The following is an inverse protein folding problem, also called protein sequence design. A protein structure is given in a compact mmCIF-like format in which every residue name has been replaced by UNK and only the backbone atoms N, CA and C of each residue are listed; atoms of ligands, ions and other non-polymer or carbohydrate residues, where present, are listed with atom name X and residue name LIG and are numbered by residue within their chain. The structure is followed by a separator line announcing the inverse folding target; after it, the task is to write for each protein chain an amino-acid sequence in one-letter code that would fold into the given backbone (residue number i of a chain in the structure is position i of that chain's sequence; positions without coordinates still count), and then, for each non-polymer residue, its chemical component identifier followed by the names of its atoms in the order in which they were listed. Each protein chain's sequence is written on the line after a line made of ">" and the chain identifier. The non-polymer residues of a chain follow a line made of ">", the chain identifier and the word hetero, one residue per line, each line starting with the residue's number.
data_IF_950330033208
#
_entry.id   IF_950330033208
#
_cell.length_a   1.000
_cell.length_b   1.000
_cell.length_c   1.000
_cell.angle_alpha   90.00
_cell.angle_beta   90.00
_cell.angle_gamma   90.00
#
_symmetry.space_group_name_H-M   'P 1'
#
loop_
_entity.id
_entity.type
_entity.pdbx_description
1 polymer ?
#
# COMPACT_ATOMS: atom_id res chain seq x y z
N UNK A 1 6.56 -25.58 11.37
CA UNK A 1 5.31 -25.66 10.92
C UNK A 1 5.25 -25.41 9.13
N UNK A 2 5.12 -26.80 8.81
CA UNK A 2 4.81 -26.32 6.89
C UNK A 2 3.69 -25.32 6.52
N UNK A 3 4.00 -24.76 5.72
CA UNK A 3 3.25 -23.47 5.13
C UNK A 3 1.51 -24.18 5.05
N UNK A 4 0.52 -23.96 4.95
CA UNK A 4 -0.80 -24.62 4.91
C UNK A 4 -0.79 -24.65 3.01
N UNK A 5 -1.03 -25.95 2.14
CA UNK A 5 -1.03 -26.04 1.13
C UNK A 5 -2.25 -24.88 0.17
N UNK A 6 -2.08 -23.86 -0.66
CA UNK A 6 -3.19 -23.44 -1.14
C UNK A 6 -4.92 -23.72 -1.84
N UNK A 7 -5.55 -23.96 -0.89
CA UNK A 7 -7.20 -24.24 -1.13
C UNK A 7 -7.29 -23.78 -2.50
N UNK A 8 -7.38 -24.63 -3.62
CA UNK A 8 -7.96 -24.71 -4.39
C UNK A 8 -8.98 -24.16 -4.66
N UNK A 9 -8.76 -22.88 -5.69
CA UNK A 9 -9.89 -21.50 -5.99
C UNK A 9 -10.60 -22.75 -6.49
N UNK A 10 -11.99 -22.82 -6.17
CA UNK A 10 -13.16 -22.87 -6.57
C UNK A 10 -13.35 -21.65 -8.06
N UNK A 11 -14.02 -22.10 -9.12
CA UNK A 11 -14.32 -21.31 -10.03
C UNK A 11 -14.59 -19.92 -9.76
N UNK A 12 -13.12 -19.39 -10.44
CA UNK A 12 -13.13 -17.79 -10.87
C UNK A 12 -13.21 -17.54 -9.42
N UNK A 13 -12.29 -16.48 -8.54
CA UNK A 13 -12.70 -15.37 -7.87
C UNK A 13 -12.61 -14.32 -8.44
N UNK A 14 -13.52 -13.50 -7.76
CA UNK A 14 -13.93 -12.19 -8.52
C UNK A 14 -13.19 -10.83 -9.36
N UNK A 15 -11.82 -11.50 -8.76
CA UNK A 15 -10.40 -11.03 -9.20
C UNK A 15 -9.45 -11.91 -9.87
N UNK A 16 -10.05 -12.70 -10.33
CA UNK A 16 -9.61 -13.50 -11.29
C UNK A 16 -8.12 -13.23 -12.43
N UNK A 17 -7.15 -13.59 -12.11
CA UNK A 17 -5.64 -13.03 -13.08
C UNK A 17 -5.84 -11.72 -13.31
N UNK A 18 -6.65 -11.17 -12.44
CA UNK A 18 -6.27 -9.26 -12.18
C UNK A 18 -4.45 -8.93 -11.40
N UNK A 19 -3.69 -8.61 -11.79
CA UNK A 19 -2.80 -8.49 -10.98
C UNK A 19 -2.85 -6.85 -10.01
N UNK A 20 -2.48 -6.62 -9.07
CA UNK A 20 -2.39 -5.72 -8.11
C UNK A 20 -1.11 -5.89 -7.20
N UNK A 21 -0.62 -4.44 -7.54
CA UNK A 21 0.70 -3.89 -6.46
C UNK A 21 0.14 -3.31 -5.36
N UNK A 22 0.83 -3.73 -3.85
CA UNK A 22 0.55 -3.02 -2.80
C UNK A 22 1.32 -2.00 -2.35
N UNK A 23 1.26 -1.21 -2.84
CA UNK A 23 1.98 0.43 -2.49
C UNK A 23 1.77 0.86 -1.10
N UNK A 24 2.82 1.23 -0.35
CA UNK A 24 2.95 1.96 1.00
C UNK A 24 4.02 1.84 1.45
N UNK A 25 4.34 3.30 2.41
CA UNK A 25 5.58 2.59 3.56
C UNK A 25 6.11 1.31 3.73
N UNK A 26 7.66 1.35 3.66
CA UNK A 26 8.58 0.61 3.96
C UNK A 26 9.41 1.14 4.95
N UNK A 27 9.87 2.10 4.42
CA UNK A 27 10.62 2.48 5.24
C UNK A 27 10.04 3.74 6.90
N UNK A 28 10.62 3.44 8.42
CA UNK A 28 9.52 4.51 9.42
C UNK A 28 8.61 3.46 9.95
N UNK A 29 8.61 2.11 9.61
CA UNK A 29 7.49 1.27 10.16
C UNK A 29 7.79 0.68 11.31
N UNK A 30 7.15 0.78 12.81
CA UNK A 30 8.11 0.66 14.14
C UNK A 30 8.02 -0.70 14.48
N UNK A 31 7.79 -1.67 13.62
CA UNK A 31 8.17 -3.21 13.32
C UNK A 31 8.19 -3.84 12.15
N UNK A 32 9.07 -4.23 11.65
CA UNK A 32 9.29 -4.67 10.01
C UNK A 32 9.11 -6.78 9.94
N UNK A 33 8.92 -7.17 11.00
CA UNK A 33 8.79 -8.27 10.87
C UNK A 33 7.29 -8.57 11.42
N UNK A 34 7.23 -7.62 12.31
CA UNK A 34 5.17 -7.61 12.62
C UNK A 34 4.69 -7.22 10.91
N UNK A 35 5.16 -6.45 10.73
CA UNK A 35 4.30 -5.46 9.24
C UNK A 35 4.48 -6.60 8.05
N UNK A 36 5.47 -7.47 7.90
CA UNK A 36 6.01 -8.79 6.87
C UNK A 36 4.33 -9.33 7.43
N UNK A 37 4.47 -9.42 8.38
CA UNK A 37 3.64 -11.04 8.73
C UNK A 37 1.54 -10.88 9.06
N UNK A 38 1.79 -9.10 9.78
CA UNK A 38 1.12 -9.12 10.64
C UNK A 38 -0.30 -7.54 9.45
N UNK A 39 0.84 -7.11 9.05
CA UNK A 39 0.99 -6.13 8.61
C UNK A 39 -0.16 -5.72 7.31
N UNK A 40 -0.73 -4.68 7.21
CA UNK A 40 -1.79 -4.09 6.54
C UNK A 40 -1.81 -5.15 4.79
N UNK A 41 -0.08 -5.14 4.11
CA UNK A 41 -0.08 -5.81 2.72
C UNK A 41 -0.07 -7.31 3.40
N UNK A 42 0.12 -7.65 4.27
CA UNK A 42 -0.46 -9.62 4.89
C UNK A 42 -1.87 -9.69 4.36
N UNK A 43 -2.74 -8.71 5.66
CA UNK A 43 -4.50 -9.12 5.71
C UNK A 43 -4.54 -8.77 4.27
N UNK A 44 -4.52 -7.65 3.50
CA UNK A 44 -5.55 -7.27 1.94
C UNK A 44 -4.84 -8.14 1.42
N UNK A 45 -3.59 -8.92 0.92
CA UNK A 45 -2.99 -9.49 0.01
C UNK A 45 -4.03 -10.93 0.11
N UNK A 46 -3.98 -11.20 1.65
CA UNK A 46 -5.08 -12.56 1.72
C UNK A 46 -6.40 -12.61 1.33
N UNK A 47 -6.83 -11.48 1.30
CA UNK A 47 -8.33 -10.79 0.76
C UNK A 47 -8.40 -11.13 -0.90
N UNK A 48 -7.20 -10.16 -1.47
CA UNK A 48 -6.91 -10.14 -2.45
C UNK A 48 -6.41 -11.62 -3.45
N UNK A 49 -6.38 -12.64 -2.87
CA UNK A 49 -5.64 -13.99 -3.65
C UNK A 49 -7.11 -15.04 -3.50
N UNK A 50 -7.85 -14.83 -2.21
CA UNK A 50 -8.68 -15.23 -2.10
C UNK A 50 -10.04 -14.26 -3.14
N UNK A 51 -9.81 -13.66 -4.10
CA UNK A 51 -11.01 -12.99 -4.94
C UNK A 51 -9.94 -13.29 -6.19
N UNK A 52 -8.84 -14.20 -6.31
CA UNK A 52 -8.05 -14.85 -7.33
C UNK A 52 -7.11 -13.67 -7.86
N UNK A 53 -6.82 -12.63 -7.43
CA UNK A 53 -5.65 -11.89 -7.67
C UNK A 53 -4.28 -12.20 -7.88
N UNK A 54 -3.68 -11.82 -8.67
CA UNK A 54 -2.20 -11.71 -8.35
C UNK A 54 -1.61 -10.87 -7.75
N UNK A 55 -0.76 -11.09 -6.50
CA UNK A 55 -0.47 -10.18 -5.58
C UNK A 55 0.75 -10.03 -5.95
N UNK A 56 1.51 -8.29 -6.14
CA UNK A 56 2.84 -8.06 -6.20
C UNK A 56 2.86 -7.27 -4.77
N UNK A 57 3.65 -8.02 -3.61
CA UNK A 57 3.93 -7.45 -2.72
C UNK A 57 5.45 -6.88 -2.53
N UNK A 58 5.57 -5.92 -2.58
CA UNK A 58 7.50 -5.41 -2.27
C UNK A 58 8.21 -6.07 -1.03
N UNK A 59 7.43 -6.42 -0.12
CA UNK A 59 8.15 -7.43 1.21
C UNK A 59 8.28 -8.47 -0.02
N UNK A 60 7.96 -9.23 -0.38
CA UNK A 60 8.07 -10.70 -1.19
C UNK A 60 8.12 -10.64 -2.21
N UNK A 61 8.90 -9.89 -2.80
CA UNK A 61 9.59 -9.76 -3.82
C UNK A 61 9.93 -10.99 -4.93
N UNK A 62 9.66 -11.45 -5.92
CA UNK A 62 9.96 -12.62 -6.66
C UNK A 62 11.62 -12.85 -6.80
N UNK A 63 12.12 -13.94 -6.48
CA UNK A 63 13.29 -14.22 -7.25
C UNK A 63 13.65 -13.54 -8.43
N UNK A 64 14.68 -13.02 -8.76
CA UNK A 64 15.56 -12.49 -9.87
C UNK A 64 16.45 -13.00 -9.80
N UNK A 65 16.84 -13.57 -11.11
CA UNK A 65 18.26 -14.50 -11.24
C UNK A 65 19.25 -13.27 -11.44
N UNK A 66 20.35 -13.46 -10.68
CA UNK A 66 21.33 -12.55 -10.69
C UNK A 66 21.11 -10.85 -10.16
N UNK A 67 20.43 -10.72 -9.20
CA UNK A 67 20.00 -9.46 -8.37
C UNK A 67 20.02 -9.87 -6.89
N UNK A 68 20.64 -9.60 -6.44
CA UNK A 68 20.81 -9.61 -4.67
C UNK A 68 19.18 -9.85 -4.22
N UNK A 69 19.85 -10.71 -3.22
CA UNK A 69 18.56 -10.92 -2.48
C UNK A 69 17.63 -9.91 -1.98
N UNK A 70 16.38 -10.22 -2.79
CA UNK A 70 15.42 -9.43 -2.50
C UNK A 70 14.50 -9.83 -1.46
N UNK A 71 13.88 -8.74 -0.35
CA UNK A 71 13.14 -8.99 1.24
C UNK A 71 13.85 -8.91 1.88
N UNK A 72 15.09 -8.33 1.97
CA UNK A 72 16.27 -8.26 2.82
C UNK A 72 16.36 -6.42 3.47
N UNK A 73 15.87 -5.75 2.18
CA UNK A 73 15.81 -4.69 1.57
C UNK A 73 15.74 -3.72 3.04
N UNK A 74 14.59 -4.47 3.81
CA UNK A 74 14.04 -4.00 5.57
C UNK A 74 15.62 -3.97 6.47
N UNK A 75 16.51 -4.55 6.75
CA UNK A 75 17.28 -4.77 7.59
C UNK A 75 18.51 -4.13 7.11
N UNK A 76 18.79 -3.97 5.97
CA UNK A 76 20.14 -3.35 5.18
C UNK A 76 19.66 -1.49 5.00
N UNK A 77 18.31 -1.56 4.64
CA UNK A 77 18.08 -0.04 3.93
C UNK A 77 18.57 1.04 5.43
N UNK A 78 18.43 0.97 6.72
CA UNK A 78 18.93 1.86 8.32
C UNK A 78 20.16 1.35 7.87
N UNK A 79 21.21 0.42 7.78
CA UNK A 79 22.59 0.43 7.50
C UNK A 79 23.04 0.84 6.97
N UNK A 80 22.54 0.56 5.59
CA UNK A 80 23.05 1.57 4.27
C UNK A 80 22.70 3.18 4.49
N UNK A 81 21.58 3.41 5.14
CA UNK A 81 21.47 5.43 5.30
C UNK A 81 22.75 5.45 6.45
N UNK A 82 23.23 4.47 7.61
CA UNK A 82 24.16 5.20 8.29
C UNK A 82 25.79 5.14 8.01
N UNK A 83 25.84 4.19 6.92
CA UNK A 83 26.74 4.59 5.91
C UNK A 83 26.97 5.73 4.96
N UNK A 84 25.77 6.66 4.95
CA UNK A 84 26.04 7.89 3.57
C UNK A 84 26.52 8.90 4.64
N UNK A 85 27.82 9.17 3.09
CA UNK A 85 27.95 11.00 3.83
C UNK A 85 28.42 11.95 2.95
N UNK A 86 28.26 12.87 3.22
CA UNK A 86 28.75 13.82 2.38
C UNK A 86 29.86 14.90 2.43
N UNK A 87 30.67 13.88 2.85
CA UNK A 87 32.30 13.78 2.56
C UNK A 87 32.44 14.09 1.06
N UNK A 88 33.50 15.25 0.96
CA UNK A 88 33.65 15.07 -0.75
C UNK A 88 35.27 14.47 -0.63
N UNK A 89 35.42 13.19 0.04
CA UNK A 89 36.66 12.37 -0.13
C UNK A 89 36.37 11.25 -1.97
N UNK A 90 37.34 10.49 -1.99
CA UNK A 90 37.54 9.50 -2.81
C UNK A 90 36.10 8.12 -2.17
N UNK A 91 36.64 8.05 -1.15
CA UNK A 91 36.12 7.18 -0.15
C UNK A 91 34.37 7.30 -0.01
N UNK A 92 34.14 8.73 0.44
CA UNK A 92 32.67 8.96 -0.02
C UNK A 92 31.94 9.14 -1.19
N UNK A 93 32.30 9.29 -2.30
CA UNK A 93 32.03 8.92 -3.46
C UNK A 93 32.01 7.96 -3.72
N UNK A 94 33.21 6.79 -3.31
CA UNK A 94 32.43 5.50 -3.83
C UNK A 94 31.62 4.92 -2.94
N UNK A 95 31.45 5.29 -1.56
CA UNK A 95 30.48 4.84 -0.98
C UNK A 95 28.79 5.40 -1.12
N UNK A 96 28.85 6.64 -1.85
CA UNK A 96 27.64 7.17 -2.53
C UNK A 96 26.82 6.34 -3.72
N UNK A 97 27.66 6.40 -4.65
CA UNK A 97 27.97 5.10 -6.19
C UNK A 97 27.45 4.14 -5.66
N UNK A 98 27.88 3.51 -4.79
CA UNK A 98 27.51 1.79 -4.49
C UNK A 98 26.17 1.59 -4.23
N UNK A 99 25.81 2.85 -3.01
CA UNK A 99 24.33 2.84 -2.65
C UNK A 99 23.22 3.54 -3.14
N UNK A 100 23.64 3.83 -4.43
CA UNK A 100 23.33 5.08 -5.31
C UNK A 100 22.66 3.61 -6.12
N UNK A 101 23.53 2.88 -6.42
CA UNK A 101 23.35 1.75 -7.18
C UNK A 101 22.49 0.47 -6.88
N UNK A 102 22.93 0.05 -5.18
CA UNK A 102 21.69 -0.78 -4.85
C UNK A 102 20.71 -0.19 -4.57
N UNK A 103 20.25 0.83 -4.21
CA UNK A 103 19.13 1.47 -4.41
C UNK A 103 18.13 1.66 -5.73
N UNK A 104 19.28 1.71 -6.77
CA UNK A 104 18.75 1.86 -8.52
C UNK A 104 17.81 0.04 -8.63
N UNK A 105 18.54 -0.47 -8.37
CA UNK A 105 18.29 -2.44 -8.20
C UNK A 105 16.93 -2.41 -7.44
N UNK A 106 16.73 -2.03 -6.30
CA UNK A 106 15.50 -2.43 -5.59
C UNK A 106 14.26 -1.15 -6.48
N UNK A 107 14.52 0.20 -6.51
CA UNK A 107 13.92 0.92 -6.88
C UNK A 107 13.35 0.30 -8.37
N UNK A 108 13.93 0.32 -9.19
CA UNK A 108 13.89 -0.59 -10.90
C UNK A 108 12.56 -1.62 -10.69
N UNK A 109 12.83 -2.78 -9.51
CA UNK A 109 11.72 -3.83 -9.78
C UNK A 109 10.92 -2.95 -8.87
N UNK A 110 10.57 -2.69 -8.08
CA UNK A 110 8.86 -1.79 -7.87
C UNK A 110 8.98 -1.22 -8.68
N UNK A 111 9.46 -0.28 -9.90
CA UNK A 111 8.58 0.09 -10.72
C UNK A 111 8.06 -0.71 -11.65
N UNK A 112 8.82 -2.03 -12.37
CA UNK A 112 8.23 -2.81 -12.82
C UNK A 112 7.27 -3.84 -12.72
N UNK A 113 7.09 -4.16 -11.23
CA UNK A 113 6.10 -4.07 -10.31
C UNK A 113 4.68 -3.80 -11.14
N UNK A 114 4.64 -2.09 -10.55
CA UNK A 114 4.03 -1.33 -11.01
C UNK A 114 3.26 -1.51 -12.43
N UNK A 115 4.60 -1.08 -13.19
CA UNK A 115 4.90 -1.50 -14.50
C UNK A 115 3.31 -2.85 -15.25
N UNK A 116 3.92 -3.47 -14.50
CA UNK A 116 3.33 -5.27 -14.51
C UNK A 116 1.97 -5.17 -14.04
N UNK A 117 1.47 -4.19 -12.94
CA UNK A 117 0.56 -4.16 -12.08
C UNK A 117 -0.65 -3.83 -13.44
N UNK A 118 -2.28 -4.32 -12.94
CA UNK A 118 -3.30 -3.59 -13.35
C UNK A 118 -3.87 -2.64 -12.44
N UNK A 119 -3.77 -2.58 -11.39
CA UNK A 119 -4.20 -1.43 -10.17
C UNK A 119 -3.08 -1.84 -9.32
N UNK A 120 -3.59 -0.25 -8.31
CA UNK A 120 -2.69 -0.60 -7.27
C UNK A 120 -3.45 -0.35 -6.21
N UNK A 121 -3.56 -1.10 -5.13
CA UNK A 121 -3.87 -0.58 -3.65
C UNK A 121 -2.61 0.21 -2.74
N UNK A 122 -3.23 1.16 -2.96
CA UNK A 122 -1.99 2.46 -2.17
C UNK A 122 -2.76 2.75 -0.73
N UNK A 123 -1.44 2.53 0.20
CA UNK A 123 -1.82 2.81 1.77
C UNK A 123 -0.95 3.82 2.46
N UNK A 124 -1.34 5.33 2.31
CA UNK A 124 -1.05 6.30 2.99
C UNK A 124 -1.42 6.92 4.28
N UNK A 125 -1.48 6.73 5.03
CA UNK A 125 -1.42 7.18 6.51
C UNK A 125 -0.85 8.88 6.51
N UNK A 126 -1.46 9.78 6.60
CA UNK A 126 -0.26 10.91 6.31
C UNK A 126 0.35 11.64 7.95
N UNK A 127 0.73 10.55 8.70
CA UNK A 127 2.02 10.64 9.45
C UNK A 127 2.95 10.30 8.78
N UNK A 128 2.93 9.63 7.96
CA UNK A 128 4.04 8.34 7.32
C UNK A 128 4.70 9.27 6.05
N UNK A 129 5.78 9.51 6.08
CA UNK A 129 6.54 10.12 4.98
C UNK A 129 6.95 8.73 4.05
N UNK A 130 6.38 8.60 2.73
CA UNK A 130 7.01 7.58 1.70
C UNK A 130 6.69 8.14 0.48
N UNK A 131 8.40 8.28 0.22
CA UNK A 131 8.75 8.60 -1.06
C UNK A 131 8.44 7.67 -2.37
N UNK A 132 9.01 6.62 -1.87
CA UNK A 132 8.85 5.37 -2.93
C UNK A 132 6.81 5.57 -3.43
N UNK A 133 6.10 5.43 -2.40
CA UNK A 133 4.90 5.37 -2.49
C UNK A 133 4.23 6.68 -3.91
N UNK A 134 5.07 7.97 -3.76
CA UNK A 134 4.36 9.05 -4.71
C UNK A 134 5.12 8.49 -5.97
N UNK A 135 6.39 7.50 -6.25
CA UNK A 135 7.20 7.20 -7.56
C UNK A 135 6.29 6.39 -8.48
N UNK A 136 5.58 5.43 -7.30
CA UNK A 136 4.90 4.34 -7.68
C UNK A 136 3.29 4.36 -8.01
N UNK A 137 2.48 5.50 -7.37
CA UNK A 137 1.42 5.83 -7.95
C UNK A 137 1.46 6.85 -9.06
N UNK A 138 2.42 7.63 -9.63
CA UNK A 138 2.59 8.61 -10.40
C UNK A 138 2.82 7.72 -11.56
N UNK A 139 3.49 6.87 -11.66
CA UNK A 139 3.89 5.80 -12.91
C UNK A 139 2.57 5.20 -13.23
N UNK A 140 2.08 4.80 -11.89
CA UNK A 140 0.52 3.87 -12.60
C UNK A 140 -0.50 4.86 -13.04
N UNK A 141 -0.37 6.11 -12.70
CA UNK A 141 -1.86 6.97 -13.28
C UNK A 141 -1.01 7.36 -14.60
N UNK A 142 0.46 7.50 -14.83
CA UNK A 142 0.89 8.00 -16.06
C UNK A 142 0.59 6.86 -17.13
N UNK A 143 0.30 5.65 -16.68
CA UNK A 143 -0.12 4.53 -17.50
C UNK A 143 -1.35 4.32 -17.32
N UNK A 144 -2.24 5.06 -16.81
CA UNK A 144 -3.72 5.11 -16.79
C UNK A 144 -4.33 3.68 -15.98
N UNK A 145 -4.10 3.52 -14.95
CA UNK A 145 -4.11 2.70 -14.45
C UNK A 145 -4.64 3.00 -12.49
N UNK A 146 -5.64 2.18 -12.30
CA UNK A 146 -6.46 2.73 -11.04
C UNK A 146 -5.45 2.61 -9.82
N UNK A 147 -5.63 3.69 -8.85
CA UNK A 147 -4.98 3.60 -7.34
C UNK A 147 -6.20 3.60 -7.09
N UNK A 148 -6.39 2.52 -6.00
CA UNK A 148 -7.37 2.61 -4.79
C UNK A 148 -6.29 3.03 -3.44
N UNK A 149 -6.86 4.09 -2.82
CA UNK A 149 -5.79 5.35 -1.93
C UNK A 149 -6.86 4.99 -0.55
N UNK A 150 -5.59 4.62 0.12
CA UNK A 150 -6.44 3.83 1.87
C UNK A 150 -5.78 5.39 2.53
N UNK A 151 -6.18 6.07 3.16
CA UNK A 151 -6.10 7.07 3.89
C UNK A 151 -6.54 6.97 5.42
N UNK A 152 -5.91 6.27 6.20
CA UNK A 152 -6.74 5.84 7.41
C UNK A 152 -7.21 7.65 8.41
N UNK A 153 -7.69 7.26 9.25
CA UNK A 153 -7.28 8.52 10.03
C UNK A 153 -6.43 8.31 11.06
N UNK A 154 -5.79 9.53 11.57
CA UNK A 154 -4.48 9.70 12.33
C UNK A 154 -5.05 10.07 13.76
N UNK A 155 -4.45 9.39 15.17
CA UNK A 155 -4.83 10.12 16.07
C UNK A 155 -3.45 10.15 16.67
N UNK A 156 -3.10 10.84 17.83
CA UNK A 156 -2.04 10.42 18.53
C UNK A 156 -2.66 10.56 19.84
N UNK A 157 -3.61 9.71 21.03
CA UNK A 157 -3.98 9.67 22.07
C UNK A 157 -2.98 10.02 23.26
N UNK A 158 -1.98 9.37 22.89
CA UNK A 158 -0.71 9.68 24.05
C UNK A 158 -0.30 10.87 23.81
N UNK A 159 -0.22 11.93 22.98
CA UNK A 159 0.00 13.42 22.73
C UNK A 159 -0.96 14.27 23.31
N UNK A 160 -2.08 13.86 23.24
CA UNK A 160 -3.70 14.27 24.00
C UNK A 160 -3.50 14.05 25.44
N UNK A 161 -3.09 13.12 25.55
CA UNK A 161 -3.19 12.73 27.07
C UNK A 161 -2.43 13.43 27.59
N UNK A 162 -1.08 13.96 27.41
CA UNK A 162 0.16 14.30 27.78
C UNK A 162 -0.13 15.78 28.01
N UNK A 163 -0.39 16.18 26.72
CA UNK A 163 -1.28 17.38 26.55
C UNK A 163 -1.84 18.41 27.34
N UNK A 164 -2.91 17.28 28.07
CA UNK A 164 -3.96 17.45 28.63
C UNK A 164 -3.24 17.41 30.30
N UNK A 165 -2.30 16.49 30.64
CA UNK A 165 -1.88 16.61 31.75
C UNK A 165 -1.09 17.49 31.95
N UNK A 166 -0.23 17.86 31.06
CA UNK A 166 0.89 19.32 31.28
C UNK A 166 -0.18 20.95 31.15
N UNK A 167 -1.61 20.59 30.90
CA UNK A 167 -2.42 21.68 30.60
C UNK A 167 -2.22 23.19 32.11
N UNK A 168 -1.59 22.48 33.05
CA UNK A 168 -1.44 23.43 34.48
C UNK A 168 -0.10 23.09 34.75
N UNK A 169 1.19 22.81 33.53
CA UNK A 169 2.71 23.26 33.89
C UNK A 169 3.05 24.27 32.64
N UNK A 170 3.08 24.98 33.13
CA UNK A 170 3.54 26.56 31.78
C UNK A 170 4.64 26.24 30.91
N UNK A 171 5.86 25.44 31.65
CA UNK A 171 6.84 24.84 31.29
C UNK A 171 7.06 23.46 30.39
N UNK A 172 6.09 23.01 30.41
CA UNK A 172 5.74 21.55 30.39
C UNK A 172 4.96 21.95 28.68
N UNK A 173 4.04 22.57 28.83
CA UNK A 173 3.41 23.16 27.69
C UNK A 173 3.60 23.62 26.34
N UNK A 174 4.83 24.76 26.84
CA UNK A 174 5.34 25.38 25.94
C UNK A 174 6.28 24.82 25.34
N UNK A 175 6.89 22.95 25.95
CA UNK A 175 8.24 21.97 25.44
C UNK A 175 7.73 21.38 24.64
N UNK A 176 6.15 20.85 25.06
CA UNK A 176 5.55 19.75 24.31
C UNK A 176 5.14 20.78 23.03
N UNK A 177 5.12 21.91 22.73
CA UNK A 177 3.96 22.95 21.78
C UNK A 177 5.46 22.83 20.84
N UNK A 178 7.08 23.18 21.71
CA UNK A 178 8.04 22.83 20.57
C UNK A 178 8.22 22.22 19.88
N UNK A 179 8.24 20.99 21.00
CA UNK A 179 8.18 19.44 19.79
C UNK A 179 7.23 19.34 19.08
N UNK A 180 6.05 19.78 19.25
CA UNK A 180 5.28 19.50 18.40
C UNK A 180 5.19 20.25 16.73
N UNK A 181 5.93 21.59 17.25
CA UNK A 181 6.31 22.67 15.68
C UNK A 181 7.51 21.67 15.47
N UNK A 182 8.48 20.74 15.20
CA UNK A 182 9.30 20.27 15.93
C UNK A 182 9.60 19.58 14.69
N UNK A 183 8.76 18.41 15.43
CA UNK A 183 7.91 17.20 14.82
C UNK A 183 6.86 17.32 13.89
N UNK A 184 6.74 17.25 12.50
CA UNK A 184 5.63 16.96 11.58
C UNK A 184 4.02 16.18 12.68
N UNK A 185 3.76 16.26 13.57
CA UNK A 185 3.11 15.30 14.57
C UNK A 185 1.83 16.14 14.30
N UNK A 186 0.84 15.96 13.10
CA UNK A 186 -0.54 16.57 12.93
C UNK A 186 -1.29 15.31 12.90
N UNK A 187 -2.28 15.70 13.85
CA UNK A 187 -3.52 14.50 13.84
C UNK A 187 -4.04 14.60 12.65
N UNK A 188 -4.88 13.66 11.94
CA UNK A 188 -5.83 13.61 10.50
C UNK A 188 -7.08 12.96 11.08
N UNK A 189 -7.87 13.45 11.97
CA UNK A 189 -9.24 12.62 12.68
C UNK A 189 -10.24 12.29 11.46
N UNK A 190 -10.18 12.63 10.24
CA UNK A 190 -11.01 12.65 9.03
C UNK A 190 -10.46 11.53 8.24
N UNK A 191 -8.51 11.78 8.12
CA UNK A 191 -8.18 10.48 7.07
C UNK A 191 -7.88 11.42 5.52
N UNK A 192 -7.65 12.61 5.77
CA UNK A 192 -8.34 13.98 4.88
C UNK A 192 -6.51 13.88 3.72
N UNK A 193 -6.35 12.91 2.83
CA UNK A 193 -5.04 12.71 2.27
C UNK A 193 -4.75 14.18 1.83
N UNK A 194 -3.11 14.37 1.42
CA UNK A 194 -2.63 15.45 0.94
C UNK A 194 -3.89 15.87 -0.66
N UNK A 195 -3.83 16.98 -0.53
CA UNK A 195 -4.53 17.67 -1.58
C UNK A 195 -3.73 17.38 -2.94
N UNK A 196 -2.47 16.96 -2.85
CA UNK A 196 -1.77 16.74 -4.31
C UNK A 196 -1.81 15.68 -4.63
N UNK A 197 -2.43 14.16 -3.94
CA UNK A 197 -2.59 13.52 -4.29
C UNK A 197 -4.38 13.28 -5.32
N UNK A 198 -5.15 14.34 -4.74
CA UNK A 198 -6.71 14.26 -5.61
C UNK A 198 -6.66 14.00 -7.49
N UNK A 199 -5.67 14.88 -7.66
CA UNK A 199 -5.60 15.56 -9.12
C UNK A 199 -5.45 13.79 -9.58
N UNK A 200 -4.33 13.11 -8.85
CA UNK A 200 -3.69 11.89 -9.16
C UNK A 200 -4.67 10.54 -9.12
N UNK A 201 -4.83 10.72 -7.82
CA UNK A 201 -5.93 9.52 -8.08
C UNK A 201 -7.51 9.36 -8.23
N UNK A 202 -7.95 10.28 -8.53
CA UNK A 202 -9.41 10.50 -9.00
C UNK A 202 -10.87 10.75 -7.54
N UNK A 203 -11.26 11.61 -7.15
CA UNK A 203 -12.22 11.52 -6.40
C UNK A 203 -12.97 10.43 -5.45
N UNK A 204 -13.02 9.26 -6.93
CA UNK A 204 -14.16 7.69 -5.94
C UNK A 204 -12.83 7.19 -5.56
N UNK A 205 -12.20 7.06 -5.62
CA UNK A 205 -10.42 5.74 -5.35
C UNK A 205 -10.08 6.13 -3.86
N UNK A 206 -10.73 7.32 -3.23
CA UNK A 206 -10.11 7.74 -1.91
C UNK A 206 -11.27 6.51 -0.65
N UNK A 207 -10.15 5.59 0.18
CA UNK A 207 -10.35 5.29 1.31
C UNK A 207 -10.42 5.79 3.02
N UNK A 208 -10.95 5.77 3.13
CA UNK A 208 -10.84 6.05 4.83
C UNK A 208 -10.49 4.93 5.93
N UNK A 209 -10.54 3.55 5.16
CA UNK A 209 -9.83 2.60 5.70
C UNK A 209 -10.31 1.15 4.83
N UNK A 210 -9.35 -0.23 5.30
CA UNK A 210 -9.80 -1.20 4.89
C UNK A 210 -11.06 -1.95 4.84
N UNK A 211 -12.01 -1.81 6.05
CA UNK A 211 -13.35 -2.48 6.46
C UNK A 211 -12.80 -3.88 7.29
N UNK A 212 -11.55 -3.81 7.96
CA UNK A 212 -11.29 -5.09 8.14
C UNK A 212 -11.95 -5.66 9.40
N UNK A 213 -12.74 -4.84 10.30
CA UNK A 213 -13.83 -4.85 11.60
C UNK A 213 -15.26 -5.07 11.09
N UNK A 214 -15.24 -5.42 9.52
CA UNK A 214 -16.70 -6.14 8.66
C UNK A 214 -16.91 -7.63 9.63
N UNK A 215 -17.88 -8.09 9.64
CA UNK A 215 -17.95 -9.42 10.11
C UNK A 215 -17.63 -10.77 9.16
N UNK A 216 -18.13 -10.03 8.27
CA UNK A 216 -18.11 -11.17 7.01
C UNK A 216 -16.60 -11.58 6.73
N UNK A 217 -15.71 -10.43 6.43
CA UNK A 217 -14.08 -10.77 6.83
C UNK A 217 -13.18 -11.18 7.56
N UNK A 218 -13.62 -11.19 8.96
CA UNK A 218 -13.10 -11.60 10.13
C UNK A 218 -13.91 -12.63 9.73
N UNK A 219 -14.70 -13.21 9.94
CA UNK A 219 -15.38 -14.31 9.80
C UNK A 219 -14.43 -15.48 8.71
N UNK A 220 -14.34 -14.63 7.36
CA UNK A 220 -14.17 -15.77 6.41
C UNK A 220 -12.44 -16.03 6.30
N UNK A 221 -12.08 -15.19 6.93
CA UNK A 221 -10.66 -14.96 6.81
C UNK A 221 -9.82 -15.20 8.17
N UNK A 222 -10.59 -15.63 9.44
CA UNK A 222 -10.64 -15.91 10.38
C UNK A 222 -8.99 -15.22 11.29
N UNK A 223 -9.14 -13.30 11.02
CA UNK A 223 -8.24 -12.75 11.57
C UNK A 223 -7.95 -12.81 13.07
N UNK A 224 -6.95 -12.42 13.49
CA UNK A 224 -7.29 -12.04 14.90
C UNK A 224 -7.05 -10.15 14.74
N UNK A 225 -7.21 -10.00 15.96
CA UNK A 225 -7.50 -8.16 16.18
C UNK A 225 -5.86 -7.76 16.21
N UNK A 226 -6.31 -7.28 15.44
CA UNK A 226 -4.37 -6.19 15.08
C UNK A 226 -4.73 -4.43 15.61
N UNK A 227 -4.01 -4.21 15.77
CA UNK A 227 -3.77 -2.38 15.91
C UNK A 227 -4.36 -1.54 14.78
N UNK A 228 -4.59 -2.19 13.60
CA UNK A 228 -5.37 -1.56 12.63
C UNK A 228 -6.61 -1.71 12.83
N UNK A 229 -7.42 -3.24 13.07
CA UNK A 229 -8.80 -3.21 13.80
C UNK A 229 -9.53 -2.49 14.55
N UNK A 230 -8.22 -2.63 15.73
CA UNK A 230 -8.76 -1.74 16.77
C UNK A 230 -9.21 -0.39 16.65
N UNK A 231 -8.24 0.48 15.49
CA UNK A 231 -8.49 1.57 15.36
C UNK A 231 -9.77 1.81 14.42
N UNK A 232 -9.93 0.83 13.15
CA UNK A 232 -11.32 0.72 12.73
C UNK A 232 -12.35 0.46 14.09
N UNK A 233 -11.60 -0.52 14.54
CA UNK A 233 -13.41 -0.58 15.46
C UNK A 233 -13.65 0.57 16.18
N UNK A 234 -12.88 1.35 16.57
CA UNK A 234 -12.93 2.65 17.37
C UNK A 234 -13.35 3.81 16.51
N UNK A 235 -13.04 3.61 15.23
CA UNK A 235 -13.86 4.57 14.12
C UNK A 235 -14.25 3.84 13.14
N UNK A 236 -14.94 2.93 12.77
CA UNK A 236 -15.70 2.49 11.18
C UNK A 236 -15.27 3.30 10.25
N UNK A 237 -14.43 2.93 9.23
CA UNK A 237 -14.10 3.88 7.93
C UNK A 237 -15.88 3.89 7.32
N UNK A 238 -16.06 5.29 6.70
CA UNK A 238 -16.89 5.23 6.29
C UNK A 238 -16.76 5.18 4.96
N UNK A 239 -16.24 5.06 4.55
CA UNK A 239 -15.92 4.54 2.84
C UNK A 239 -14.43 2.89 2.73
N UNK A 240 -14.57 2.07 3.20
CA UNK A 240 -13.90 0.84 3.82
C UNK A 240 -13.42 0.64 2.25
N UNK A 241 -12.44 0.05 1.90
CA UNK A 241 -12.14 -0.57 0.78
C UNK A 241 -12.73 -1.69 0.32
N UNK A 242 -12.47 -2.70 1.48
CA UNK A 242 -13.13 -4.36 0.90
C UNK A 242 -13.97 -4.57 0.21
N UNK A 243 -15.14 -3.53 0.29
CA UNK A 243 -16.47 -3.40 -0.40
C UNK A 243 -16.37 -2.85 -2.05
N UNK A 244 -15.50 -2.01 -1.75
CA UNK A 244 -15.26 -1.51 -3.15
C UNK A 244 -14.38 -2.40 -3.94
N UNK A 245 -13.37 -3.26 -3.76
CA UNK A 245 -12.91 -4.37 -4.29
C UNK A 245 -13.91 -5.37 -4.80
N UNK A 246 -14.97 -6.01 -4.22
CA UNK A 246 -15.75 -6.83 -4.31
C UNK A 246 -16.24 -5.55 -6.06
N UNK A 247 -16.76 -4.52 -5.71
CA UNK A 247 -17.14 -3.88 -7.01
C UNK A 247 -16.36 -4.07 -8.05
N UNK A 248 -15.11 -3.74 -8.04
CA UNK A 248 -14.50 -3.51 -8.37
C UNK A 248 -14.49 -4.98 -9.35
N UNK A 249 -14.22 -5.87 -8.61
CA UNK A 249 -14.17 -7.43 -9.92
C UNK A 249 -15.12 -7.49 -10.21
N UNK A 250 -16.41 -6.82 -10.19
CA UNK A 250 -17.79 -6.92 -11.13
C UNK A 250 -17.36 -6.14 -12.23
N UNK A 251 -16.47 -5.10 -12.61
CA UNK A 251 -16.25 -4.54 -13.46
C UNK A 251 -15.11 -4.70 -14.24
N UNK A 252 -13.78 -5.50 -13.94
CA UNK A 252 -12.98 -6.14 -14.60
C UNK A 252 -12.75 -7.11 -15.81
N UNK A 253 -12.95 -6.80 -17.08
CA UNK A 253 -13.37 -7.76 -17.89
C UNK A 253 -12.63 -8.43 -18.35
N UNK A 254 -13.34 -9.56 -18.08
CA UNK A 254 -12.89 -11.18 -18.36
C UNK A 254 -13.37 -11.71 -19.79
N UNK A 255 -12.63 -12.26 -20.62
CA UNK A 255 -13.21 -12.81 -21.99
C UNK A 255 -13.30 -14.62 -20.98
N UNK A 256 -13.59 -15.35 -21.87
CA UNK A 256 -13.88 -17.15 -21.62
C UNK A 256 -13.06 -17.77 -22.30
N UNK A 257 -12.08 -18.41 -21.40
CA UNK A 257 -10.83 -19.03 -22.67
C UNK A 257 -11.61 -20.09 -22.93
N UNK A 258 -11.64 -20.58 -24.06
CA UNK A 258 -12.28 -22.28 -24.48
C UNK A 258 -12.05 -23.12 -24.34
N UNK A 259 -10.06 -23.16 -23.71
CA UNK A 259 -9.19 -24.22 -23.68
C UNK A 259 -9.19 -24.34 -22.40
N UNK A 260 -9.64 -22.98 -21.56
CA UNK A 260 -9.27 -23.10 -19.86
C UNK A 260 -10.37 -23.48 -19.17
N UNK A 261 -11.26 -23.62 -20.15
CA UNK A 261 -13.03 -23.45 -19.57
C UNK A 261 -13.02 -22.71 -18.50
N UNK A 262 -12.83 -21.68 -18.22
CA UNK A 262 -12.93 -20.58 -17.44
C UNK A 262 -13.30 -19.21 -18.00
N UNK A 263 -13.40 -18.24 -17.31
CA UNK A 263 -13.02 -16.99 -17.50
C UNK A 263 -11.38 -16.04 -17.05
N UNK A 264 -10.81 -15.95 -18.48
CA UNK A 264 -9.29 -15.34 -17.92
C UNK A 264 -9.80 -13.75 -18.08
N UNK A 265 -8.58 -13.11 -17.66
CA UNK A 265 -8.64 -11.78 -17.90
C UNK A 265 -8.32 -11.30 -19.19
N UNK A 266 -9.34 -10.53 -19.53
CA UNK A 266 -8.60 -9.75 -20.92
C UNK A 266 -7.46 -8.79 -20.81
N UNK A 267 -6.48 -8.70 -21.08
CA UNK A 267 -5.31 -8.15 -21.51
C UNK A 267 -5.01 -7.64 -23.05
N UNK A 268 -6.39 -6.90 -23.28
CA UNK A 268 -6.32 -5.81 -24.46
C UNK A 268 -7.31 -4.80 -24.05
N UNK A 269 -7.35 -4.17 -22.41
CA UNK A 269 -8.46 -3.41 -21.55
C UNK A 269 -7.57 -2.64 -20.97
N UNK A 270 -8.29 -1.36 -20.94
CA UNK A 270 -7.81 0.00 -20.27
C UNK A 270 -8.49 0.01 -19.14
N UNK A 271 -8.59 -0.11 -18.13
CA UNK A 271 -9.54 -0.98 -16.78
C UNK A 271 -10.12 0.79 -16.31
N UNK A 272 -10.03 2.03 -17.28
CA UNK A 272 -10.08 3.41 -16.46
C UNK A 272 -9.67 4.50 -17.18
N UNK A 273 -9.98 5.06 -17.30
CA UNK A 273 -10.55 6.54 -17.53
C UNK A 273 -9.90 7.50 -17.08
N UNK A 274 -8.54 8.32 -16.71
CA UNK A 274 -8.09 8.83 -16.22
C UNK A 274 -8.62 10.05 -16.11
N UNK A 275 -9.27 10.75 -16.37
CA UNK A 275 -10.65 11.94 -16.33
C UNK A 275 -11.43 11.81 -15.14
N UNK A 276 -12.54 10.05 -16.04
CA UNK A 276 -14.01 10.62 -14.91
C UNK A 276 -13.45 9.35 -14.44
N UNK A 277 -12.93 8.46 -14.12
CA UNK A 277 -12.84 7.34 -13.52
C UNK A 277 -13.49 6.27 -13.43
N UNK A 278 -14.31 6.34 -15.08
CA UNK A 278 -14.60 4.92 -15.50
C UNK A 278 -13.92 4.07 -15.87
N UNK A 279 -15.01 2.88 -16.39
CA UNK A 279 -14.02 1.76 -16.88
C UNK A 279 -14.58 2.03 -18.44
N UNK A 280 -13.72 2.64 -19.21
CA UNK A 280 -13.84 2.22 -20.78
C UNK A 280 -14.39 1.16 -20.95
N UNK A 281 -16.07 1.10 -21.61
CA UNK A 281 -16.09 0.08 -22.74
C UNK A 281 -15.45 -0.50 -23.67
N UNK A 282 -14.42 -1.70 -24.02
CA UNK A 282 -14.06 -2.09 -25.17
C UNK A 282 -14.90 -1.57 -26.40
N UNK A 283 -13.86 -0.44 -27.50
CA UNK A 283 -14.64 0.19 -28.89
C UNK A 283 -15.08 -1.31 -29.47
N UNK A 284 -16.58 -1.59 -29.27
CA UNK A 284 -16.77 -3.01 -30.65
C UNK A 284 -16.62 -2.39 -31.80
N UNK A 285 -15.77 -3.10 -32.63
CA UNK A 285 -15.15 -3.21 -33.85
C UNK A 285 -16.50 -3.07 -34.59
N UNK A 286 -16.80 -1.82 -35.12
CA UNK A 286 -17.89 -1.07 -35.65
C UNK A 286 -17.88 -2.10 -37.34
#
# INVERSE_FOLDING_TARGET
>A
MAPAKPKKAGNGGLLHGARVYLSGPMDFVANREDEKTNGWRARIGNVLRDLGAIVFDPWNKPEVRGLHEYGKEGVDTDKDREKWTFENSTDGAKTRAKLTGHYWETLHIDLRMVDTADFLVAHCPTNVYSVGTVHEIALARLERKPVLFVSPPIEFPSYDALKKHLAKDSVGTRMLEKLANELPIKSNPKGIPSLWYMPLVGSENFFDGFGFNDSKYRQKLGWKTTPLDEQETRRPPKRPLLPALEELSHRLPQKWDNRLKKYVRDDDWLLWDIHDNKIEEPHGES
#
